data_IF_582052265595
#
_entry.id   IF_582052265595
#
_cell.length_a   1.000
_cell.length_b   1.000
_cell.length_c   1.000
_cell.angle_alpha   90.00
_cell.angle_beta   90.00
_cell.angle_gamma   90.00
#
_symmetry.space_group_name_H-M   'P 1'
#
loop_
_entity.id
_entity.type
_entity.pdbx_description
1 polymer ?
#
# COMPACT_ATOMS: atom_id res chain seq x y z
N UNK A 1 -30.59 6.64 -10.02
CA UNK A 1 -29.41 5.87 -8.75
C UNK A 1 -29.23 7.36 -8.63
N UNK A 2 -28.85 7.67 -7.17
CA UNK A 2 -27.86 8.28 -6.26
C UNK A 2 -26.39 8.41 -6.86
N UNK A 3 -25.78 9.86 -7.06
CA UNK A 3 -24.65 10.05 -7.45
C UNK A 3 -23.40 9.13 -6.34
N UNK A 4 -24.12 9.40 -5.26
CA UNK A 4 -23.56 8.46 -3.73
C UNK A 4 -23.57 7.33 -3.85
N UNK A 5 -24.64 6.44 -4.28
CA UNK A 5 -24.58 5.06 -4.46
C UNK A 5 -23.99 4.50 -5.44
N UNK A 6 -23.72 4.98 -6.70
CA UNK A 6 -22.77 5.10 -7.73
C UNK A 6 -21.11 4.58 -7.79
N UNK A 7 -21.22 5.62 -6.51
CA UNK A 7 -19.78 5.65 -5.99
C UNK A 7 -19.82 4.75 -4.89
N UNK A 8 -20.42 4.18 -4.05
CA UNK A 8 -20.59 3.30 -2.88
C UNK A 8 -20.47 1.91 -4.01
N UNK A 9 -21.24 1.84 -5.04
CA UNK A 9 -21.18 0.48 -5.89
C UNK A 9 -19.43 -0.03 -6.68
N UNK A 10 -19.24 1.18 -6.97
CA UNK A 10 -17.61 1.40 -7.35
C UNK A 10 -16.45 0.92 -6.59
N UNK A 11 -16.96 1.73 -5.01
CA UNK A 11 -15.92 0.90 -4.02
C UNK A 11 -16.32 -0.69 -4.36
N UNK A 12 -17.49 -0.97 -4.11
CA UNK A 12 -17.14 -3.11 -3.98
C UNK A 12 -16.81 -3.56 -4.90
N UNK A 13 -16.28 -2.94 -6.15
CA UNK A 13 -15.74 -3.77 -7.69
C UNK A 13 -14.20 -3.59 -6.84
N UNK A 14 -13.71 -2.29 -6.21
CA UNK A 14 -12.26 -2.35 -5.62
C UNK A 14 -11.67 -3.47 -4.87
N UNK A 15 -13.09 -3.78 -3.62
CA UNK A 15 -12.98 -4.24 -2.63
C UNK A 15 -12.85 -5.74 -3.50
N UNK A 16 -13.87 -6.28 -4.49
CA UNK A 16 -13.59 -7.44 -5.02
C UNK A 16 -12.56 -7.98 -5.53
N UNK A 17 -11.67 -6.63 -6.07
CA UNK A 17 -10.16 -6.76 -6.75
C UNK A 17 -9.07 -6.69 -6.10
N UNK A 18 -9.11 -6.04 -4.73
CA UNK A 18 -8.48 -6.03 -3.53
C UNK A 18 -8.14 -7.69 -2.86
N UNK A 19 -9.33 -8.36 -2.65
CA UNK A 19 -9.22 -9.83 -2.83
C UNK A 19 -8.85 -10.62 -3.80
N UNK A 20 -8.82 -10.34 -4.74
CA UNK A 20 -7.72 -11.06 -5.64
C UNK A 20 -6.30 -10.64 -5.85
N UNK A 21 -5.94 -10.16 -5.51
CA UNK A 21 -4.94 -9.51 -4.88
C UNK A 21 -3.95 -10.52 -4.70
N UNK A 22 -2.64 -10.87 -5.28
CA UNK A 22 -2.01 -12.32 -5.26
C UNK A 22 -1.40 -12.24 -3.95
N UNK A 23 -0.98 -11.66 -3.17
CA UNK A 23 -0.99 -11.33 -1.60
C UNK A 23 -2.44 -12.11 -1.11
N UNK A 24 -3.07 -11.70 -1.16
CA UNK A 24 -4.71 -12.12 -0.56
C UNK A 24 -5.01 -13.82 -0.90
N UNK A 25 -5.01 -14.09 -2.38
CA UNK A 25 -5.43 -15.20 -3.19
C UNK A 25 -4.20 -16.33 -2.11
N UNK A 26 -3.31 -15.99 -1.78
CA UNK A 26 -2.52 -17.02 -0.93
C UNK A 26 -2.00 -16.47 0.35
N UNK A 27 -2.62 -15.74 0.99
CA UNK A 27 -2.46 -15.68 2.60
C UNK A 27 -2.34 -16.83 3.70
N UNK A 28 -4.07 -17.54 3.11
CA UNK A 28 -3.68 -18.56 4.07
C UNK A 28 -2.63 -19.93 4.04
N UNK A 29 -1.78 -19.44 2.55
CA UNK A 29 -0.76 -20.82 2.07
C UNK A 29 0.03 -19.89 2.91
N UNK A 30 0.81 -18.86 3.23
CA UNK A 30 2.07 -18.25 4.06
C UNK A 30 2.83 -19.16 4.87
N UNK A 31 3.93 -19.20 5.74
CA UNK A 31 4.35 -19.74 6.28
C UNK A 31 4.09 -18.91 7.72
N UNK A 32 4.42 -19.26 8.67
CA UNK A 32 4.27 -18.72 9.96
C UNK A 32 5.24 -17.14 10.09
N UNK A 33 6.58 -17.40 9.76
CA UNK A 33 7.41 -16.43 9.47
C UNK A 33 6.93 -15.52 8.98
N UNK A 34 6.28 -15.79 7.32
CA UNK A 34 5.74 -14.91 6.57
C UNK A 34 5.00 -13.87 6.80
N UNK A 35 3.88 -14.89 7.61
CA UNK A 35 3.12 -13.72 7.88
C UNK A 35 3.09 -13.12 9.31
N UNK A 36 4.55 -12.85 10.56
CA UNK A 36 4.42 -12.33 11.30
C UNK A 36 5.40 -11.27 10.69
N UNK A 37 6.18 -11.77 9.45
CA UNK A 37 6.68 -10.38 9.02
C UNK A 37 6.30 -9.19 8.30
N UNK A 38 4.86 -9.64 6.75
CA UNK A 38 4.10 -9.14 7.05
C UNK A 38 3.10 -8.55 8.16
N UNK A 39 2.95 -8.98 9.39
CA UNK A 39 2.20 -8.00 10.86
C UNK A 39 3.19 -7.39 11.30
N UNK A 40 4.14 -7.56 11.01
CA UNK A 40 5.53 -6.41 11.48
C UNK A 40 5.59 -5.39 10.68
N UNK A 41 5.88 -5.41 9.37
CA UNK A 41 5.38 -4.04 8.41
C UNK A 41 4.41 -3.63 8.79
N UNK A 42 3.18 -4.20 8.92
CA UNK A 42 1.64 -3.44 9.40
C UNK A 42 1.96 -2.61 10.48
N UNK A 43 2.75 -3.13 11.52
CA UNK A 43 3.20 -2.07 12.28
C UNK A 43 3.21 -1.22 12.13
N UNK A 44 4.03 -0.72 11.26
CA UNK A 44 4.18 0.93 10.39
C UNK A 44 3.53 1.19 9.67
N UNK A 45 2.70 0.89 8.97
CA UNK A 45 1.94 1.36 8.75
C UNK A 45 0.58 2.23 9.38
N UNK A 46 0.48 0.79 11.21
CA UNK A 46 -0.12 1.40 11.75
C UNK A 46 -0.09 3.03 12.85
N UNK A 47 1.40 2.80 12.95
CA UNK A 47 2.31 3.73 13.34
C UNK A 47 1.97 5.20 13.09
N UNK A 48 1.85 5.26 11.06
CA UNK A 48 1.27 6.07 10.38
C UNK A 48 -0.16 6.95 10.34
N UNK A 49 -1.21 6.14 11.05
CA UNK A 49 -2.30 6.20 10.77
C UNK A 49 -3.14 7.84 11.18
N UNK A 50 -2.65 7.77 12.73
CA UNK A 50 -2.56 9.64 13.31
C UNK A 50 -1.71 10.43 12.67
N UNK A 51 -0.62 10.52 12.39
CA UNK A 51 0.21 11.44 11.37
C UNK A 51 -0.36 11.55 10.18
N UNK A 52 -0.74 10.36 9.47
CA UNK A 52 -1.64 11.08 8.19
C UNK A 52 -2.52 11.90 8.58
N UNK A 53 -3.79 11.24 9.08
CA UNK A 53 -5.33 12.34 9.51
C UNK A 53 -4.76 13.77 10.37
N UNK A 54 -3.98 13.72 11.15
CA UNK A 54 -3.51 15.06 11.56
C UNK A 54 -3.10 15.89 10.64
N UNK A 55 -2.00 15.49 9.51
CA UNK A 55 -2.03 16.76 8.54
C UNK A 55 -3.17 17.06 7.74
N UNK A 56 -4.03 16.30 7.38
CA UNK A 56 -5.20 16.69 6.63
C UNK A 56 -5.78 17.76 7.88
N UNK A 57 -6.46 17.37 8.93
CA UNK A 57 -6.92 18.23 9.80
C UNK A 57 -6.20 19.23 9.60
N UNK A 58 -5.26 19.48 9.94
CA UNK A 58 -4.51 21.07 9.81
C UNK A 58 -4.85 21.51 8.85
N UNK A 59 -4.78 20.84 7.17
CA UNK A 59 -4.98 21.50 6.16
C UNK A 59 -6.75 21.97 5.99
N UNK A 60 -7.39 21.32 6.61
CA UNK A 60 -9.02 21.11 6.49
C UNK A 60 -9.08 22.78 7.66
N UNK A 61 -8.35 22.77 9.12
CA UNK A 61 -8.58 23.78 9.59
C UNK A 61 -8.43 25.08 9.60
N UNK A 62 -7.29 24.56 8.30
CA UNK A 62 -6.72 26.21 7.56
C UNK A 62 -7.80 26.83 6.29
N UNK A 63 -8.20 25.82 6.06
CA UNK A 63 -9.46 25.81 4.64
C UNK A 63 -10.89 26.17 4.94
N UNK A 64 -11.24 26.23 6.50
CA UNK A 64 -12.01 26.72 7.02
C UNK A 64 -13.44 25.41 7.13
N UNK A 65 -12.74 24.09 6.67
CA UNK A 65 -13.38 22.94 6.59
C UNK A 65 -14.06 22.28 7.48
N UNK A 66 -15.18 22.84 8.11
CA UNK A 66 -14.86 22.55 9.83
C UNK A 66 -16.12 21.07 9.72
N UNK A 67 -16.59 20.67 9.36
CA UNK A 67 -17.35 19.94 8.88
C UNK A 67 -16.36 18.21 8.84
N UNK A 68 -15.53 18.16 8.04
CA UNK A 68 -14.53 17.32 7.28
C UNK A 68 -13.91 17.22 8.42
N UNK A 69 -12.94 18.34 9.18
CA UNK A 69 -12.49 18.35 10.18
C UNK A 69 -12.78 17.45 11.06
N UNK A 70 -14.07 18.01 11.82
CA UNK A 70 -14.40 17.49 12.82
C UNK A 70 -15.09 15.76 12.86
N UNK A 71 -15.17 15.17 11.76
CA UNK A 71 -15.08 13.74 10.73
C UNK A 71 -13.73 13.37 11.69
N UNK A 72 -12.56 14.05 11.15
CA UNK A 72 -11.48 13.40 11.18
C UNK A 72 -10.48 13.19 12.53
N UNK A 73 -10.93 13.98 13.30
CA UNK A 73 -10.53 14.68 14.79
C UNK A 73 -11.07 13.65 15.59
N UNK A 74 -12.62 12.95 15.22
CA UNK A 74 -13.23 11.94 15.80
C UNK A 74 -12.59 10.52 16.04
N UNK A 75 -12.33 10.61 14.56
CA UNK A 75 -11.54 9.06 14.35
C UNK A 75 -9.84 9.37 15.26
N UNK A 76 -9.20 10.43 15.04
CA UNK A 76 -8.09 10.69 15.44
C UNK A 76 -8.40 9.93 17.58
N UNK A 77 -9.36 10.88 17.47
CA UNK A 77 -9.52 10.73 19.30
C UNK A 77 -9.74 9.59 19.68
N UNK A 78 -10.50 8.01 18.78
CA UNK A 78 -10.66 6.72 18.80
C UNK A 78 -9.48 5.72 18.49
N UNK A 79 -8.61 6.44 17.79
CA UNK A 79 -7.18 6.20 17.96
C UNK A 79 -6.22 6.29 19.39
N UNK A 80 -6.34 7.26 19.95
CA UNK A 80 -5.62 7.49 21.15
C UNK A 80 -6.66 8.13 22.61
N UNK A 81 -7.70 7.40 22.70
CA UNK A 81 -8.22 7.28 23.61
C UNK A 81 -7.77 7.99 25.08
N UNK A 82 -8.13 9.27 25.59
CA UNK A 82 -8.07 8.84 27.23
C UNK A 82 -8.32 8.03 28.31
N UNK A 83 -7.35 7.61 28.65
CA UNK A 83 -8.16 6.52 29.72
C UNK A 83 -8.01 5.30 29.19
N UNK A 84 -7.93 4.71 28.33
CA UNK A 84 -7.90 3.37 27.45
C UNK A 84 -6.62 3.26 27.00
N UNK A 85 -5.93 1.98 26.00
CA UNK A 85 -5.11 1.85 25.66
C UNK A 85 -5.48 2.28 24.16
N UNK A 86 -4.27 2.93 23.30
CA UNK A 86 -4.51 3.63 22.19
C UNK A 86 -4.66 1.90 20.89
N UNK A 87 -5.09 2.06 20.27
CA UNK A 87 -5.32 1.03 18.52
C UNK A 87 -3.65 0.84 18.62
N UNK A 88 -2.38 1.70 18.95
CA UNK A 88 -1.36 1.16 18.83
C UNK A 88 -0.69 0.01 19.80
N UNK A 89 -0.91 0.71 20.89
CA UNK A 89 -0.77 -0.66 22.13
C UNK A 89 -1.72 -1.52 21.95
N UNK A 90 -2.69 -1.37 21.50
CA UNK A 90 -3.93 -3.19 21.00
C UNK A 90 -3.34 -3.38 20.36
N UNK A 91 -2.47 -3.12 19.13
CA UNK A 91 -1.59 -3.69 18.26
C UNK A 91 -0.72 -4.50 18.56
N UNK A 92 0.36 -3.59 19.19
CA UNK A 92 1.60 -4.28 20.76
C UNK A 92 1.37 -5.59 20.86
N UNK A 93 0.00 -5.59 21.74
CA UNK A 93 -0.51 -7.08 22.50
C UNK A 93 -1.41 -7.59 21.61
N UNK A 94 -1.70 -7.60 20.06
CA UNK A 94 -1.94 -8.80 19.53
C UNK A 94 -0.27 -9.30 18.87
N UNK A 95 0.29 -8.26 18.40
CA UNK A 95 1.66 -8.91 18.13
C UNK A 95 2.48 -9.81 18.69
N UNK A 96 2.42 -9.45 19.94
CA UNK A 96 3.16 -9.80 20.88
C UNK A 96 2.53 -11.60 21.20
N UNK A 97 1.10 -11.55 21.01
CA UNK A 97 0.54 -12.61 20.98
C UNK A 97 0.50 -14.15 19.53
N UNK A 98 0.67 -13.17 18.58
CA UNK A 98 1.55 -13.94 17.67
C UNK A 98 3.08 -14.60 17.27
N UNK A 99 3.81 -14.16 18.58
CA UNK A 99 5.37 -14.48 19.14
C UNK A 99 5.99 -13.26 18.11
N UNK A 100 5.68 -12.25 18.02
CA UNK A 100 6.85 -10.94 17.84
C UNK A 100 7.16 -10.26 19.30
N UNK A 101 8.46 -10.31 19.31
CA UNK A 101 8.87 -9.37 20.71
C UNK A 101 8.57 -7.66 20.65
N UNK A 102 7.31 -7.55 21.07
CA UNK A 102 7.47 -6.09 21.12
C UNK A 102 8.78 -4.62 21.14
N UNK A 103 9.91 -5.35 21.67
CA UNK A 103 10.84 -4.41 21.54
C UNK A 103 12.00 -4.59 20.39
N UNK A 104 11.77 -5.36 20.01
CA UNK A 104 11.78 -5.18 18.39
C UNK A 104 11.42 -5.02 17.51
N UNK A 105 9.92 -4.88 17.36
CA UNK A 105 9.21 -4.55 16.47
C UNK A 105 9.08 -2.39 16.73
N UNK A 106 9.34 -2.62 17.67
CA UNK A 106 9.62 -1.02 18.09
C UNK A 106 11.01 -0.56 17.75
N UNK A 107 12.19 -1.12 17.67
CA UNK A 107 13.46 -0.73 17.04
C UNK A 107 13.82 -1.08 15.58
N UNK A 108 12.18 -1.45 15.16
CA UNK A 108 12.76 -2.06 13.58
C UNK A 108 12.55 -0.75 12.65
N UNK A 109 13.66 -0.91 11.63
CA UNK A 109 13.00 0.32 10.47
C UNK A 109 12.14 -0.03 10.05
N UNK A 110 11.16 0.27 9.09
CA UNK A 110 10.36 -0.48 8.03
C UNK A 110 11.13 -0.67 6.73
N UNK A 111 10.40 -1.58 6.21
CA UNK A 111 11.14 -1.61 4.62
C UNK A 111 11.26 -0.60 3.58
N UNK A 112 12.23 -0.33 2.78
CA UNK A 112 12.61 0.46 1.73
C UNK A 112 10.42 0.17 1.03
N UNK A 113 10.24 -0.72 0.75
CA UNK A 113 8.75 -0.78 0.19
C UNK A 113 7.82 -0.18 0.83
N UNK A 114 7.77 -0.47 2.35
CA UNK A 114 6.83 0.46 3.61
C UNK A 114 6.99 1.97 3.41
N UNK A 115 8.49 2.19 3.63
CA UNK A 115 9.06 3.94 3.49
C UNK A 115 7.98 4.33 2.56
N UNK A 116 7.94 3.88 0.91
CA UNK A 116 7.47 4.13 -0.15
C UNK A 116 6.23 4.44 -0.23
N UNK A 117 5.35 3.90 0.13
CA UNK A 117 4.60 3.55 0.68
C UNK A 117 3.05 4.78 1.61
N UNK A 118 4.58 4.63 2.64
CA UNK A 118 3.73 5.62 3.86
C UNK A 118 4.43 7.25 2.63
N UNK A 119 5.05 7.43 2.36
CA UNK A 119 5.11 8.54 1.71
C UNK A 119 4.25 9.02 0.64
N UNK A 120 3.76 8.05 -0.08
CA UNK A 120 2.61 8.12 -1.16
C UNK A 120 1.64 7.83 -0.17
N UNK A 121 1.32 7.41 0.63
CA UNK A 121 -0.28 7.68 1.26
C UNK A 121 -0.45 9.09 1.84
N UNK A 122 0.82 9.88 2.47
CA UNK A 122 0.94 10.99 3.16
C UNK A 122 0.67 12.46 1.59
N UNK A 123 1.09 11.58 0.62
CA UNK A 123 1.14 12.45 -0.91
C UNK A 123 -0.04 12.77 -1.02
N UNK A 124 -1.28 11.49 -0.56
CA UNK A 124 -2.67 11.53 -1.06
C UNK A 124 -3.56 12.68 -0.36
N UNK A 125 -2.90 13.22 0.71
CA UNK A 125 -3.39 14.50 1.64
C UNK A 125 -2.77 15.49 1.32
N UNK A 126 -1.83 15.67 0.90
CA UNK A 126 -1.03 17.09 0.62
C UNK A 126 -1.72 17.78 0.20
N UNK A 127 -1.89 19.30 0.14
CA UNK A 127 -2.69 20.27 -0.42
C UNK A 127 -1.74 21.16 -1.84
N UNK A 128 -2.11 21.12 -2.67
CA UNK A 128 -1.71 21.33 -3.96
C UNK A 128 -2.68 22.65 -4.29
N UNK A 129 -3.47 22.99 -3.82
CA UNK A 129 -4.01 24.49 -4.39
C UNK A 129 -5.77 23.64 -5.39
N UNK A 130 -5.79 22.70 -5.12
CA UNK A 130 -7.12 22.39 -6.05
C UNK A 130 -8.56 22.40 -5.31
N UNK A 131 -9.52 22.81 -5.85
CA UNK A 131 -10.70 23.34 -5.46
C UNK A 131 -11.70 22.01 -4.71
N UNK A 132 -11.15 20.69 -5.46
CA UNK A 132 -11.60 19.00 -5.04
C UNK A 132 -10.90 18.46 -3.79
N UNK A 133 -9.99 19.39 -3.04
CA UNK A 133 -8.90 18.66 -2.05
C UNK A 133 -9.83 18.11 -1.07
N UNK A 134 -10.89 18.65 -0.69
CA UNK A 134 -11.83 18.08 0.45
C UNK A 134 -12.11 17.20 0.55
N UNK A 135 -13.24 16.55 -1.25
CA UNK A 135 -13.34 15.65 -1.66
C UNK A 135 -12.20 14.60 -1.89
N UNK A 136 -10.95 14.76 -2.48
CA UNK A 136 -9.70 14.25 -2.56
C UNK A 136 -9.31 13.27 -1.20
N UNK A 137 -9.40 14.06 -0.75
CA UNK A 137 -8.77 13.67 0.93
C UNK A 137 -9.53 13.05 1.25
N UNK A 138 -10.46 13.12 1.78
CA UNK A 138 -11.60 12.31 2.63
C UNK A 138 -12.29 10.89 1.68
N UNK A 139 -12.01 11.06 0.31
CA UNK A 139 -12.09 9.84 -0.43
C UNK A 139 -10.98 9.29 -0.03
N UNK A 140 -10.10 9.84 -0.20
CA UNK A 140 -8.61 8.59 -0.31
C UNK A 140 -8.36 8.29 1.55
N UNK A 141 -8.58 8.75 2.50
CA UNK A 141 -8.61 8.45 3.76
C UNK A 141 -9.46 7.53 4.12
N UNK A 142 -10.99 7.38 3.68
CA UNK A 142 -11.63 6.57 3.54
C UNK A 142 -11.47 5.09 3.04
N UNK A 143 -10.73 5.25 1.92
CA UNK A 143 -10.44 4.41 1.25
C UNK A 143 -9.05 2.88 1.63
N UNK A 144 -8.29 4.06 2.21
CA UNK A 144 -7.06 3.68 2.26
C UNK A 144 -6.50 3.46 3.78
N UNK A 145 -7.35 4.01 4.86
CA UNK A 145 -7.37 4.38 6.03
C UNK A 145 -8.87 3.43 6.92
N UNK A 146 -9.92 3.20 6.35
CA UNK A 146 -10.76 2.55 6.79
C UNK A 146 -11.22 0.86 6.34
N UNK A 147 -11.81 1.43 4.87
CA UNK A 147 -12.22 0.07 4.18
C UNK A 147 -11.04 -0.78 3.75
N UNK A 148 -10.37 -0.53 3.13
CA UNK A 148 -9.35 -1.66 2.81
C UNK A 148 -8.14 -2.24 4.19
N UNK A 149 -8.81 -1.35 5.21
CA UNK A 149 -8.32 -1.80 6.49
C UNK A 149 -8.64 -2.83 6.70
N UNK A 150 -10.00 -2.82 6.84
CA UNK A 150 -11.16 -3.90 7.39
C UNK A 150 -10.76 -4.81 6.36
N UNK A 151 -10.86 -4.78 4.93
CA UNK A 151 -10.83 -6.00 4.11
C UNK A 151 -9.87 -6.56 4.13
N UNK A 152 -8.43 -6.04 4.68
CA UNK A 152 -7.11 -6.85 5.13
C UNK A 152 -7.41 -8.00 6.25
N UNK A 153 -8.33 -6.80 7.09
CA UNK A 153 -8.16 -7.48 8.48
C UNK A 153 -9.30 -8.95 8.54
N UNK A 154 -10.17 -9.09 7.58
CA UNK A 154 -10.56 -10.39 6.84
C UNK A 154 -9.94 -11.59 6.91
N UNK A 155 -9.09 -11.32 5.96
CA UNK A 155 -8.18 -12.05 6.12
C UNK A 155 -7.08 -12.71 7.17
N UNK A 156 -6.82 -11.52 7.79
CA UNK A 156 -5.74 -11.89 8.41
C UNK A 156 -6.12 -12.46 10.02
N UNK A 157 -7.45 -11.83 10.58
CA UNK A 157 -8.32 -12.37 11.65
C UNK A 157 -8.26 -14.19 11.93
N UNK A 158 -9.03 -14.56 10.87
CA UNK A 158 -9.37 -16.31 10.65
C UNK A 158 -7.49 -16.99 11.10
N UNK A 159 -6.71 -16.36 10.33
CA UNK A 159 -5.34 -16.86 10.60
C UNK A 159 -4.71 -16.84 12.15
N UNK A 160 -4.99 -15.74 12.50
CA UNK A 160 -4.52 -15.90 13.85
C UNK A 160 -5.31 -16.56 14.66
N UNK A 161 -6.27 -16.70 14.94
CA UNK A 161 -7.23 -17.96 15.43
C UNK A 161 -6.41 -19.11 15.50
N UNK A 162 -6.56 -19.58 14.00
CA UNK A 162 -6.27 -20.99 13.58
C UNK A 162 -4.38 -20.91 13.95
N UNK A 163 -3.78 -19.96 13.82
CA UNK A 163 -1.96 -20.54 13.94
C UNK A 163 -1.45 -19.90 15.24
N UNK A 164 -2.11 -19.02 16.00
CA UNK A 164 -1.57 -18.58 16.96
C UNK A 164 -2.80 -18.83 18.44
N UNK A 165 -4.00 -19.42 18.36
CA UNK A 165 -5.04 -19.57 19.46
C UNK A 165 -5.34 -18.11 19.63
N UNK A 166 -5.29 -16.98 18.89
CA UNK A 166 -5.90 -15.84 19.18
C UNK A 166 -7.68 -15.89 18.27
N UNK A 167 -8.46 -15.86 19.20
CA UNK A 167 -10.12 -15.93 18.78
C UNK A 167 -10.29 -14.26 18.57
N UNK A 168 -11.05 -14.24 18.06
CA UNK A 168 -11.86 -12.51 17.51
C UNK A 168 -11.70 -11.60 18.78
N UNK A 169 -12.85 -12.64 19.65
CA UNK A 169 -12.71 -12.10 20.76
C UNK A 169 -11.91 -11.65 21.82
N UNK A 170 -10.74 -12.53 22.06
CA UNK A 170 -9.42 -11.88 22.48
C UNK A 170 -8.74 -10.97 21.53
N UNK A 171 -8.37 -10.49 19.98
CA UNK A 171 -7.89 -9.80 19.55
C UNK A 171 -8.23 -8.62 19.64
N UNK A 172 -7.59 -7.63 20.00
CA UNK A 172 -8.04 -6.02 20.94
C UNK A 172 -8.12 -5.25 19.35
N UNK A 173 -6.70 -5.40 18.40
CA UNK A 173 -6.94 -4.42 17.11
C UNK A 173 -7.46 -4.98 15.95
N UNK A 174 -7.13 -6.35 15.94
CA UNK A 174 -7.28 -6.83 14.41
C UNK A 174 -9.09 -6.99 14.11
N UNK A 175 -9.46 -7.68 15.17
CA UNK A 175 -11.16 -8.43 15.32
C UNK A 175 -11.84 -6.78 15.12
N UNK A 176 -11.19 -6.25 16.07
CA UNK A 176 -11.79 -5.10 16.41
C UNK A 176 -12.11 -3.81 15.42
N UNK A 177 -10.99 -3.81 14.19
CA UNK A 177 -11.07 -2.67 13.07
C UNK A 177 -11.82 -3.21 12.21
N UNK A 178 -11.90 -5.30 11.48
CA UNK A 178 -12.48 -5.56 10.98
C UNK A 178 -14.33 -5.74 11.14
N UNK A 179 -14.51 -5.53 12.37
CA UNK A 179 -15.84 -5.18 12.72
C UNK A 179 -16.32 -3.81 12.65
N UNK A 180 -15.37 -2.56 13.02
CA UNK A 180 -15.94 -1.53 12.89
C UNK A 180 -15.64 -0.47 11.77
N UNK A 181 -14.52 -1.04 11.27
CA UNK A 181 -14.46 -0.19 10.22
C UNK A 181 -14.76 -1.06 8.55
N UNK A 182 -15.54 -2.10 8.72
CA UNK A 182 -16.28 -2.62 7.61
C UNK A 182 -16.83 -1.53 6.87
N UNK A 183 -17.19 -1.88 5.51
CA UNK A 183 -18.44 -0.84 5.04
C UNK A 183 -19.90 -1.20 4.96
N UNK A 184 -20.13 -2.61 5.27
CA UNK A 184 -21.72 -2.78 5.35
C UNK A 184 -21.86 -2.97 6.57
N UNK A 185 -21.26 -2.80 7.59
CA UNK A 185 -21.20 -2.69 8.94
C UNK A 185 -22.28 -1.69 9.86
N UNK A 186 -23.24 -1.66 9.34
CA UNK A 186 -24.87 -0.09 10.34
C UNK A 186 -23.88 0.55 11.80
N UNK A 187 -23.15 -0.43 12.21
CA UNK A 187 -22.26 0.75 13.25
C UNK A 187 -20.99 1.17 13.07
N UNK A 188 -20.22 1.03 11.82
CA UNK A 188 -19.36 1.21 11.59
C UNK A 188 -19.07 3.00 11.51
N UNK A 189 -18.83 3.40 12.26
CA UNK A 189 -18.87 5.10 12.92
C UNK A 189 -18.43 5.58 12.16
N UNK A 190 -16.71 5.30 11.64
CA UNK A 190 -15.64 5.96 10.83
C UNK A 190 -15.93 5.86 9.46
N UNK A 191 -16.29 4.81 9.14
CA UNK A 191 -17.13 4.75 7.33
C UNK A 191 -18.07 5.44 7.34
N UNK A 192 -19.06 5.54 8.31
CA UNK A 192 -20.55 6.38 7.72
C UNK A 192 -20.12 7.82 8.01
N UNK A 193 -19.14 8.44 8.89
CA UNK A 193 -18.93 9.66 9.01
C UNK A 193 -18.15 10.41 7.82
N UNK A 194 -17.12 9.46 7.13
CA UNK A 194 -16.63 9.88 6.10
C UNK A 194 -17.95 10.22 4.49
N UNK A 195 -19.16 8.52 5.12
CA UNK A 195 -19.93 8.99 3.81
C UNK A 195 -21.08 10.38 4.06
N UNK A 196 -21.36 10.33 4.62
CA UNK A 196 -22.26 12.04 4.87
C UNK A 196 -21.02 13.15 4.11
N UNK A 197 -19.86 13.61 4.65
CA UNK A 197 -18.83 13.98 3.53
C UNK A 197 -19.41 14.45 2.21
N UNK A 198 -18.54 12.43 2.07
CA UNK A 198 -18.93 12.14 0.57
C UNK A 198 -20.51 12.91 0.15
N UNK A 199 -21.22 12.57 0.70
CA UNK A 199 -22.51 12.85 -0.01
C UNK A 199 -22.67 14.33 -0.39
N UNK A 200 -22.57 15.46 1.04
CA UNK A 200 -22.58 16.80 0.37
C UNK A 200 -21.65 17.09 -0.62
N UNK A 201 -21.01 16.12 -1.08
CA UNK A 201 -19.36 16.89 -2.19
C UNK A 201 -19.59 16.14 -3.16
N UNK A 202 -20.45 15.36 -3.93
CA UNK A 202 -20.18 14.45 -4.73
C UNK A 202 -21.70 14.63 -5.42
N UNK A 203 -22.00 15.76 -5.81
CA UNK A 203 -23.53 16.71 -6.38
C UNK A 203 -23.56 16.56 -7.76
N UNK A 204 -22.27 16.36 -8.40
CA UNK A 204 -22.61 16.23 -10.07
C UNK A 204 -21.74 15.01 -10.47
N UNK A 205 -21.54 14.63 -11.35
CA UNK A 205 -20.65 13.81 -12.44
C UNK A 205 -19.00 14.25 -12.51
N UNK A 206 -18.86 15.54 -12.48
CA UNK A 206 -17.43 15.71 -12.43
C UNK A 206 -17.08 15.25 -10.78
N UNK A 207 -17.94 15.53 -9.89
CA UNK A 207 -17.55 15.50 -8.34
C UNK A 207 -17.49 13.67 -8.06
N UNK A 208 -18.15 13.38 -8.77
CA UNK A 208 -18.40 11.44 -9.15
C UNK A 208 -16.72 11.25 -9.73
N UNK A 209 -16.25 11.75 -10.81
CA UNK A 209 -15.11 11.20 -11.74
C UNK A 209 -14.01 11.50 -10.70
N UNK A 210 -13.82 12.81 -9.70
CA UNK A 210 -12.93 13.49 -8.73
C UNK A 210 -12.77 11.98 -7.48
N UNK A 211 -13.87 11.71 -7.15
CA UNK A 211 -13.77 10.88 -6.27
C UNK A 211 -13.23 9.37 -6.27
N UNK A 212 -13.98 8.98 -7.89
CA UNK A 212 -13.63 7.56 -7.99
C UNK A 212 -11.74 7.64 -8.38
N UNK A 213 -11.65 8.84 -9.37
CA UNK A 213 -10.18 8.87 -9.32
C UNK A 213 -8.85 9.00 -8.14
N UNK A 214 -9.45 9.63 -6.60
CA UNK A 214 -9.43 9.91 -5.73
C UNK A 214 -9.33 8.11 -5.13
N UNK A 215 -10.00 7.29 -5.14
CA UNK A 215 -10.14 6.40 -4.55
C UNK A 215 -9.75 4.92 -5.36
N UNK A 216 -9.46 5.74 -6.88
CA UNK A 216 -8.32 4.64 -7.71
C UNK A 216 -6.66 4.40 -7.18
N UNK A 217 -6.44 6.18 -6.76
CA UNK A 217 -5.24 6.16 -6.40
C UNK A 217 -4.95 5.93 -5.12
N UNK A 218 -5.83 5.88 -4.30
CA UNK A 218 -5.93 5.73 -3.03
C UNK A 218 -5.75 4.09 -2.70
N UNK A 219 -6.17 3.34 -3.27
CA UNK A 219 -6.43 1.78 -3.95
C UNK A 219 -4.83 1.43 -4.54
N UNK A 220 -4.27 2.06 -5.04
CA UNK A 220 -3.08 1.49 -5.73
C UNK A 220 -2.02 1.64 -5.22
N UNK A 221 -2.22 2.81 -4.36
CA UNK A 221 -1.03 2.93 -2.78
C UNK A 221 -1.40 2.14 -1.91
N UNK A 222 -2.68 1.60 -1.04
CA UNK A 222 -2.16 0.79 -0.64
C UNK A 222 -2.35 -0.77 -0.92
N UNK A 223 -2.82 -1.20 -1.86
CA UNK A 223 -2.72 -2.83 -2.91
C UNK A 223 -0.61 -2.48 -2.89
N UNK A 224 -0.42 -1.85 -3.58
CA UNK A 224 1.57 -1.72 -3.85
C UNK A 224 1.89 -2.26 -2.19
N UNK A 225 1.41 -1.66 -1.00
CA UNK A 225 1.84 -2.60 0.05
C UNK A 225 2.29 -3.83 0.01
N UNK A 226 1.17 -4.63 -0.34
CA UNK A 226 1.35 -5.86 -0.26
C UNK A 226 2.23 -6.86 -1.11
N UNK A 227 2.63 -5.87 -2.45
CA UNK A 227 3.75 -6.12 -3.56
C UNK A 227 4.83 -6.70 -2.87
N UNK A 228 5.47 -6.69 -2.04
CA UNK A 228 6.36 -7.26 -1.23
C UNK A 228 6.63 -8.15 -0.62
N UNK A 229 5.48 -8.90 -0.50
CA UNK A 229 5.38 -9.92 0.24
C UNK A 229 4.52 -11.09 -1.20
N UNK A 230 4.66 -10.97 -2.79
CA UNK A 230 4.52 -11.92 -3.18
C UNK A 230 5.45 -12.24 -3.71
N UNK A 231 5.53 -13.76 -4.12
CA UNK A 231 6.34 -14.72 -4.72
C UNK A 231 7.26 -13.99 -5.88
N UNK A 232 6.50 -13.33 -6.69
CA UNK A 232 7.59 -12.44 -7.73
C UNK A 232 8.93 -11.12 -7.44
N UNK A 233 8.14 -10.86 -6.38
CA UNK A 233 9.08 -9.93 -5.58
C UNK A 233 10.56 -11.06 -5.19
N UNK A 234 9.98 -11.90 -4.58
CA UNK A 234 11.54 -13.11 -4.17
C UNK A 234 12.24 -13.08 -5.49
N UNK A 235 11.35 -13.94 -6.34
CA UNK A 235 12.37 -14.19 -7.57
C UNK A 235 13.03 -13.53 -8.14
N UNK A 236 12.34 -11.82 -8.53
CA UNK A 236 13.19 -10.64 -8.64
C UNK A 236 14.27 -10.13 -7.72
N UNK A 237 14.15 -10.19 -6.95
CA UNK A 237 15.41 -10.16 -5.71
C UNK A 237 16.33 -11.29 -6.06
N UNK A 238 16.47 -12.37 -5.83
CA UNK A 238 17.15 -13.50 -6.51
C UNK A 238 17.96 -13.26 -7.53
N UNK A 239 17.11 -13.07 -8.63
CA UNK A 239 17.90 -12.83 -10.03
C UNK A 239 18.78 -11.59 -10.12
N UNK A 240 18.32 -10.38 -9.12
CA UNK A 240 19.50 -8.78 -9.14
C UNK A 240 19.84 -9.73 -8.06
N UNK A 241 20.21 -10.21 -6.85
CA UNK A 241 21.35 -10.41 -6.59
C UNK A 241 22.36 -11.46 -7.20
N UNK A 242 22.31 -12.68 -7.56
CA UNK A 242 22.63 -12.73 -8.65
C UNK A 242 23.25 -12.19 -9.75
N UNK A 243 22.89 -11.48 -10.64
CA UNK A 243 22.70 -10.27 -11.56
C UNK A 243 24.63 -9.44 -10.94
N UNK A 244 24.18 -9.40 -9.74
CA UNK A 244 25.22 -8.43 -9.19
C UNK A 244 26.52 -9.48 -8.21
N UNK A 245 26.57 -10.82 -8.57
CA UNK A 245 27.45 -11.56 -8.22
C UNK A 245 28.05 -12.34 -9.45
N UNK A 246 27.70 -12.79 -10.50
CA UNK A 246 27.88 -13.87 -11.52
C UNK A 246 28.07 -13.42 -12.90
N UNK A 247 28.01 -12.12 -12.89
CA UNK A 247 28.08 -11.57 -14.37
C UNK A 247 26.01 -11.85 -15.12
N UNK A 248 25.98 -10.95 -15.86
CA UNK A 248 24.86 -10.82 -16.37
C UNK A 248 24.19 -12.24 -17.47
N UNK A 249 25.66 -12.78 -17.40
CA UNK A 249 25.52 -14.31 -18.47
C UNK A 249 24.65 -15.56 -17.67
N UNK A 250 25.25 -15.74 -16.08
CA UNK A 250 25.14 -16.90 -15.31
C UNK A 250 23.48 -16.23 -14.83
N UNK A 251 22.71 -15.10 -14.76
CA UNK A 251 21.79 -14.84 -14.42
C UNK A 251 20.32 -14.54 -15.32
N UNK A 252 20.98 -14.47 -16.69
CA UNK A 252 19.86 -14.88 -17.89
C UNK A 252 19.60 -16.01 -18.02
N UNK A 253 20.76 -17.29 -17.76
CA UNK A 253 20.83 -19.04 -17.42
C UNK A 253 19.59 -19.46 -16.60
N UNK A 254 19.59 -18.79 -15.44
CA UNK A 254 18.97 -18.99 -14.29
C UNK A 254 17.45 -18.61 -14.22
N UNK A 255 17.33 -17.29 -14.76
CA UNK A 255 16.14 -16.77 -15.31
C UNK A 255 15.40 -17.67 -15.80
N UNK A 256 15.79 -18.08 -17.31
CA UNK A 256 15.25 -19.32 -17.65
C UNK A 256 15.04 -20.74 -17.18
N UNK A 257 15.90 -21.16 -16.55
CA UNK A 257 15.67 -22.49 -15.48
C UNK A 257 14.92 -22.19 -14.29
N UNK A 258 14.06 -21.02 -14.10
CA UNK A 258 13.02 -20.65 -13.18
C UNK A 258 11.64 -20.33 -13.65
N UNK A 259 11.61 -20.66 -14.99
CA UNK A 259 10.42 -20.60 -15.80
C UNK A 259 9.86 -19.10 -16.48
N UNK A 260 10.94 -18.34 -16.52
CA UNK A 260 11.23 -17.21 -17.77
C UNK A 260 11.01 -17.31 -18.42
N UNK A 261 10.21 -16.73 -19.56
CA UNK A 261 10.76 -17.92 -21.30
C UNK A 261 11.83 -16.41 -21.42
N UNK A 262 13.06 -17.00 -21.84
CA UNK A 262 14.01 -16.27 -22.88
C UNK A 262 13.81 -16.65 -24.45
N UNK A 263 13.61 -15.53 -25.10
CA UNK A 263 12.95 -14.80 -26.37
C UNK A 263 14.42 -16.05 -27.25
N UNK A 264 13.35 -17.35 -27.42
CA UNK A 264 14.40 -18.19 -28.18
C UNK A 264 13.96 -17.66 -29.81
N UNK A 265 15.23 -17.87 -30.14
CA UNK A 265 15.49 -18.08 -31.44
C UNK A 265 16.00 -17.31 -32.70
N UNK A 266 17.18 -16.95 -32.94
CA UNK A 266 18.14 -16.43 -34.42
C UNK A 266 18.10 -14.73 -34.56
N UNK A 267 18.79 -14.30 -33.69
CA UNK A 267 19.47 -12.74 -34.26
C UNK A 267 19.80 -12.26 -33.00
N UNK A 268 20.42 -11.29 -32.54
CA UNK A 268 20.39 -9.82 -31.89
C UNK A 268 19.27 -8.99 -32.42
N UNK A 269 18.31 -8.95 -31.58
CA UNK A 269 17.24 -8.00 -31.35
C UNK A 269 18.04 -6.87 -31.82
N UNK A 270 17.77 -5.99 -32.60
CA UNK A 270 17.28 -4.39 -32.40
C UNK A 270 15.95 -4.21 -31.94
N UNK A 271 15.85 -3.63 -31.26
CA UNK A 271 14.48 -3.32 -30.46
C UNK A 271 14.23 -4.12 -28.99
N UNK A 272 13.64 -3.48 -28.14
CA UNK A 272 13.23 -2.27 -28.07
C UNK A 272 11.95 -1.64 -28.49
N UNK A 273 11.11 -2.94 -28.64
CA UNK A 273 10.01 -2.63 -29.01
C UNK A 273 8.92 -2.92 -28.25
N UNK A 274 9.09 -1.92 -26.67
CA UNK A 274 8.14 -2.56 -25.90
C UNK A 274 7.12 -0.84 -26.19
N UNK A 275 7.32 -0.39 -28.00
CA UNK A 275 6.10 0.57 -27.85
C UNK A 275 5.33 0.01 -28.58
N UNK A 276 5.19 -0.81 -29.28
CA UNK A 276 4.05 -1.60 -30.02
C UNK A 276 2.46 -1.96 -29.57
N UNK A 277 2.77 -1.98 -28.73
CA UNK A 277 1.55 -2.29 -27.56
C UNK A 277 0.93 -0.99 -27.56
N UNK A 278 1.29 -0.02 -27.41
CA UNK A 278 0.58 1.56 -27.41
C UNK A 278 -0.37 1.85 -28.44
N UNK A 279 -0.35 0.98 -29.96
CA UNK A 279 -1.12 1.17 -30.54
C UNK A 279 -3.13 0.91 -30.61
N UNK A 280 -3.42 -0.24 -30.14
CA UNK A 280 -4.95 0.07 -29.93
C UNK A 280 -5.52 0.21 -28.66
N UNK A 281 -4.52 1.06 -27.78
CA UNK A 281 -5.62 1.92 -26.29
C UNK A 281 -5.82 2.75 -26.34
N UNK A 282 -7.08 3.31 -25.98
CA UNK A 282 -7.70 4.28 -25.86
C UNK A 282 -6.99 5.58 -26.28
N UNK A 283 -6.87 6.13 -26.83
CA UNK A 283 -6.22 7.65 -26.78
C UNK A 283 -5.69 8.60 -25.59
N UNK A 284 -7.37 8.09 -24.42
CA UNK A 284 -6.99 8.58 -23.19
C UNK A 284 -5.66 8.03 -22.18
N UNK A 285 -5.29 7.00 -22.25
CA UNK A 285 -4.24 6.19 -21.76
C UNK A 285 -2.71 6.61 -21.85
N UNK A 286 -2.44 6.83 -22.91
CA UNK A 286 -0.99 7.57 -23.75
C UNK A 286 -0.29 8.04 -23.35
N UNK A 287 -1.04 9.39 -22.76
CA UNK A 287 -0.54 10.46 -21.79
C UNK A 287 -0.41 11.03 -20.85
N UNK A 288 -0.87 9.64 -19.63
CA UNK A 288 -0.39 9.14 -18.20
C UNK A 288 1.01 8.56 -18.64
N UNK A 289 1.06 7.31 -19.58
CA UNK A 289 1.82 6.67 -19.37
C UNK A 289 3.40 7.23 -19.44
N UNK A 290 3.37 8.37 -20.89
CA UNK A 290 4.58 8.79 -21.59
C UNK A 290 5.04 9.68 -20.41
N UNK A 291 4.43 10.26 -18.88
CA UNK A 291 4.93 11.56 -18.10
C UNK A 291 5.71 10.53 -17.31
N UNK A 292 4.87 9.06 -16.60
CA UNK A 292 5.39 8.55 -15.54
C UNK A 292 6.91 8.09 -16.22
N UNK A 293 7.07 7.30 -17.64
CA UNK A 293 8.12 7.07 -18.03
C UNK A 293 9.16 8.18 -17.87
N UNK A 294 9.19 9.44 -18.51
CA UNK A 294 9.55 10.50 -18.96
C UNK A 294 10.43 11.26 -17.57
N UNK A 295 10.13 10.89 -16.44
CA UNK A 295 9.80 11.54 -14.98
C UNK A 295 10.95 10.65 -14.46
N UNK A 296 10.94 9.25 -14.47
CA UNK A 296 11.65 7.81 -14.40
C UNK A 296 13.22 8.13 -14.83
N UNK A 297 13.86 8.68 -16.23
CA UNK A 297 14.23 8.72 -17.11
C UNK A 297 15.18 10.13 -16.14
N UNK A 298 14.78 11.01 -15.45
CA UNK A 298 15.37 12.48 -15.36
C UNK A 298 16.23 12.19 -14.09
N UNK A 299 15.53 11.07 -13.06
CA UNK A 299 16.58 10.67 -11.78
C UNK A 299 17.09 9.60 -11.58
N UNK A 300 17.45 8.92 -12.57
CA UNK A 300 18.66 8.29 -12.46
C UNK A 300 20.14 8.26 -12.70
N UNK A 301 20.72 9.05 -11.19
CA UNK A 301 21.96 8.62 -11.40
C UNK A 301 23.00 7.18 -11.59
N UNK A 302 23.68 7.55 -13.19
CA UNK A 302 24.26 6.51 -14.02
C UNK A 302 25.27 6.73 -13.46
N UNK A 303 26.13 7.26 -12.46
CA UNK A 303 27.40 7.97 -12.57
C UNK A 303 28.35 6.55 -11.45
N UNK A 304 27.30 6.13 -10.70
CA UNK A 304 27.90 4.37 -10.07
C UNK A 304 28.08 3.32 -11.70
N UNK A 305 27.54 3.30 -12.55
CA UNK A 305 28.01 2.13 -13.37
C UNK A 305 29.18 2.38 -13.85
N UNK A 306 29.81 3.63 -13.93
CA UNK A 306 31.64 3.26 -13.93
C UNK A 306 32.62 2.96 -13.53
N UNK A 307 31.77 2.48 -12.22
CA UNK A 307 32.90 1.95 -11.14
C UNK A 307 32.58 0.01 -10.95
N UNK A 308 31.42 -0.19 -11.53
CA UNK A 308 31.26 -1.68 -11.60
C UNK A 308 31.74 -2.65 -12.72
N UNK A 309 32.70 -3.65 -11.57
CA UNK A 309 33.67 -4.49 -12.01
C UNK A 309 34.88 -4.14 -11.20
N UNK A 310 35.58 -3.31 -11.19
CA UNK A 310 36.65 -2.40 -10.32
C UNK A 310 37.04 -3.21 -8.85
N UNK A 311 38.57 -3.32 -8.75
CA UNK A 311 38.79 -4.23 -7.19
C UNK A 311 38.19 -3.44 -6.39
N UNK A 312 38.93 -2.03 -6.51
CA UNK A 312 38.44 -0.86 -5.61
C UNK A 312 36.82 -0.85 -4.72
N UNK A 313 35.90 -0.97 -6.13
CA UNK A 313 34.43 -1.18 -5.63
C UNK A 313 34.15 -2.79 -4.81
N UNK A 314 34.86 -3.21 -5.29
CA UNK A 314 34.63 -4.69 -4.83
C UNK A 314 35.09 -4.77 -3.26
N UNK A 315 36.02 -3.94 -3.00
CA UNK A 315 36.61 -3.82 -1.42
C UNK A 315 36.16 -2.73 -0.52
N UNK A 316 35.43 -1.71 -0.93
CA UNK A 316 34.16 -1.05 -0.77
C UNK A 316 32.92 -1.82 -0.49
N UNK A 317 32.44 -2.64 -0.76
CA UNK A 317 31.32 -3.10 -0.67
C UNK A 317 31.19 -4.29 0.58
N UNK A 318 32.38 -5.36 0.42
CA UNK A 318 32.89 -6.00 0.90
C UNK A 318 34.02 -6.25 2.25
N UNK A 319 34.82 -5.32 2.18
CA UNK A 319 36.04 -5.15 2.95
C UNK A 319 37.32 -5.96 2.42
N UNK A 320 38.35 -5.95 3.02
CA UNK A 320 39.47 -6.78 2.86
C UNK A 320 39.47 -8.48 3.13
N UNK A 321 39.25 -8.92 2.26
CA UNK A 321 39.02 -10.71 2.92
C UNK A 321 37.99 -11.53 1.88
N UNK A 322 38.54 -12.89 1.66
CA UNK A 322 39.45 -13.80 1.70
C UNK A 322 40.25 -12.90 0.58
#
# INVERSE_FOLDING_TARGET
MSLIKRFSDYEDVLIRKFHEHPFFRNFSRMSDEELRKYLAEKWHLSQNFVPWYDSAINTLNALGELKARDVLRKIVDDETPIGKPSHREDLLWDLERVGLNPLEILKAMPSKHTRKTLAKLHGLTIYDGDPNYVLRTMTALRTAGEILVAEEYRHVVPELERRFDLTPEQSRFYAFHFEHDRKDNESGEHTHSFGRILESNITDEDKLRVAIDATNRAYEVRAGFYDQFTKISRRMQIVKVLAASSGIAASLLLAYSLGFETPEGNGIPNEISGYRHCLDIDPMQRDSDRWLINRSLQTADTSYLKNVGKPEAVREVWGEGP
#
